data_IF_699659694355
#
_entry.id   IF_699659694355
#
_cell.length_a   1.000
_cell.length_b   1.000
_cell.length_c   1.000
_cell.angle_alpha   90.00
_cell.angle_beta   90.00
_cell.angle_gamma   90.00
#
_symmetry.space_group_name_H-M   'P 1'
#
loop_
_entity.id
_entity.type
_entity.pdbx_description
1 polymer ?
#
# COMPACT_ATOMS: atom_id res chain seq x y z
N UNK A 1 -21.55 -8.54 7.13
CA UNK A 1 -20.91 -7.73 6.12
C UNK A 1 -19.79 -7.37 6.89
N UNK A 2 -18.82 -7.82 5.90
CA UNK A 2 -17.20 -7.00 5.75
C UNK A 2 -17.46 -5.60 6.13
N UNK A 3 -17.14 -4.68 7.26
CA UNK A 3 -17.03 -3.41 7.21
C UNK A 3 -16.06 -2.38 6.36
N UNK A 4 -15.20 -3.58 6.37
CA UNK A 4 -13.81 -3.38 4.93
C UNK A 4 -13.66 -4.05 4.25
N UNK A 5 -13.43 -3.51 2.72
CA UNK A 5 -12.91 -4.47 1.26
C UNK A 5 -11.83 -4.25 1.20
N UNK A 6 -10.85 -4.61 1.77
CA UNK A 6 -9.65 -4.71 1.18
C UNK A 6 -9.29 -5.03 0.03
N UNK A 7 -9.95 -6.22 -0.68
CA UNK A 7 -9.90 -6.99 -2.19
C UNK A 7 -10.23 -5.78 -3.30
N UNK A 8 -11.20 -4.70 -2.92
CA UNK A 8 -11.98 -3.60 -3.66
C UNK A 8 -10.81 -2.63 -3.46
N UNK A 9 -10.39 -2.49 -2.34
CA UNK A 9 -9.14 -1.61 -2.36
C UNK A 9 -7.94 -1.54 -3.43
N UNK A 10 -7.81 -2.77 -3.09
CA UNK A 10 -6.18 -3.17 -3.87
C UNK A 10 -6.55 -2.94 -5.66
N UNK A 11 -7.82 -3.44 -5.83
CA UNK A 11 -8.22 -3.69 -7.40
C UNK A 11 -8.61 -1.80 -7.56
N UNK A 12 -8.96 -1.09 -6.55
CA UNK A 12 -9.17 0.26 -7.32
C UNK A 12 -7.72 0.88 -6.78
N UNK A 13 -6.81 0.54 -6.34
CA UNK A 13 -5.54 1.22 -6.12
C UNK A 13 -4.35 0.77 -7.60
N UNK A 14 -4.54 -0.71 -8.08
CA UNK A 14 -4.08 -0.78 -9.31
C UNK A 14 -4.42 -0.48 -10.46
N UNK A 15 -6.37 -0.09 -10.78
CA UNK A 15 -6.69 0.85 -11.58
C UNK A 15 -6.39 2.28 -11.57
N UNK A 16 -6.01 2.86 -10.84
CA UNK A 16 -5.54 4.03 -10.47
C UNK A 16 -4.00 4.09 -10.69
N UNK A 17 -2.98 2.97 -10.46
CA UNK A 17 -1.48 2.90 -11.31
C UNK A 17 -1.65 2.76 -12.66
N UNK A 18 -2.52 1.82 -13.10
CA UNK A 18 -2.83 1.80 -14.63
C UNK A 18 -2.99 3.33 -15.18
N UNK A 19 -4.14 3.61 -14.73
CA UNK A 19 -4.75 5.27 -15.18
C UNK A 19 -3.29 6.08 -15.50
N UNK A 20 -2.29 5.96 -14.57
CA UNK A 20 -1.05 6.65 -14.35
C UNK A 20 0.05 6.25 -14.87
N UNK A 21 -0.22 5.42 -16.18
CA UNK A 21 0.87 5.50 -16.73
C UNK A 21 1.62 3.81 -16.07
N UNK A 22 1.69 3.30 -15.24
CA UNK A 22 2.05 2.25 -14.58
C UNK A 22 1.35 0.56 -15.32
N UNK A 23 2.18 -0.35 -15.37
CA UNK A 23 1.94 -2.00 -16.15
C UNK A 23 2.11 -2.55 -14.91
N UNK A 24 1.13 -3.73 -14.53
CA UNK A 24 1.19 -4.78 -13.26
C UNK A 24 1.54 -6.03 -13.55
N UNK A 25 3.03 -6.40 -13.45
CA UNK A 25 3.31 -7.40 -14.05
C UNK A 25 3.07 -8.44 -12.91
N UNK A 26 3.01 -8.59 -11.35
CA UNK A 26 2.04 -9.65 -10.82
C UNK A 26 1.35 -9.16 -9.56
N UNK A 27 0.61 -10.14 -9.06
CA UNK A 27 -0.41 -9.64 -8.05
C UNK A 27 -0.31 -11.24 -6.99
N UNK A 28 0.03 -11.10 -5.51
CA UNK A 28 -0.35 -11.83 -4.99
C UNK A 28 -1.21 -11.98 -3.48
N UNK A 29 -2.11 -12.68 -3.53
CA UNK A 29 -3.06 -12.77 -2.30
C UNK A 29 -2.60 -14.05 -1.31
N UNK A 30 -2.36 -13.99 -0.27
CA UNK A 30 -1.53 -15.32 0.89
C UNK A 30 -2.88 -14.86 2.06
N UNK A 31 -2.89 -15.42 1.95
CA UNK A 31 -4.03 -16.30 3.57
C UNK A 31 -3.29 -16.89 4.16
N UNK A 32 -2.88 -16.71 5.74
CA UNK A 32 -1.91 -17.42 6.24
C UNK A 32 -2.99 -18.50 7.03
N UNK A 33 -2.81 -19.85 7.14
CA UNK A 33 -4.00 -20.77 7.36
C UNK A 33 -3.99 -20.72 9.47
N UNK A 34 -2.73 -20.39 9.67
CA UNK A 34 -3.01 -20.23 11.64
C UNK A 34 -3.36 -18.98 11.67
N UNK A 35 -2.54 -17.94 11.35
CA UNK A 35 -2.95 -16.28 12.12
C UNK A 35 -4.01 -15.57 11.44
N UNK A 36 -4.45 -15.95 10.32
CA UNK A 36 -5.55 -15.30 9.20
C UNK A 36 -5.26 -14.48 8.59
N UNK A 37 -3.55 -14.22 8.82
CA UNK A 37 -2.97 -12.90 8.56
C UNK A 37 -3.31 -13.05 6.96
N UNK A 38 -3.45 -11.89 6.55
CA UNK A 38 -4.08 -11.34 5.11
C UNK A 38 -2.61 -10.62 4.38
N UNK A 39 -1.74 -11.22 3.64
CA UNK A 39 -0.85 -10.17 3.04
C UNK A 39 -1.62 -10.19 1.10
N UNK A 40 -1.19 -9.16 0.78
CA UNK A 40 -1.12 -8.49 -0.74
C UNK A 40 0.14 -8.14 -1.16
N UNK A 41 0.34 -8.47 -2.30
CA UNK A 41 1.60 -7.75 -2.96
C UNK A 41 1.16 -7.26 -4.54
N UNK A 42 1.66 -6.71 -4.73
CA UNK A 42 1.52 -6.27 -6.36
C UNK A 42 2.87 -5.99 -6.75
N UNK A 43 3.13 -6.50 -7.68
CA UNK A 43 4.45 -5.90 -8.53
C UNK A 43 3.63 -5.40 -9.70
N UNK A 44 4.88 -3.97 -9.91
CA UNK A 44 4.37 -2.90 -11.32
C UNK A 44 5.09 -2.31 -11.23
N UNK A 45 5.41 -1.46 -12.50
CA UNK A 45 6.35 -0.36 -13.00
C UNK A 45 6.26 -0.02 -13.97
N UNK A 46 6.98 1.41 -13.78
CA UNK A 46 6.28 2.36 -15.00
C UNK A 46 6.06 1.33 -16.63
N UNK A 47 5.16 2.52 -17.29
CA UNK A 47 4.74 1.58 -18.79
C UNK A 47 6.38 1.21 -19.74
N UNK A 48 7.14 3.05 -19.32
CA UNK A 48 8.02 3.27 -19.74
C UNK A 48 9.36 1.93 -19.87
N UNK A 49 9.22 1.54 -18.44
CA UNK A 49 10.35 1.01 -17.85
C UNK A 49 9.71 -0.75 -18.12
N UNK A 50 8.89 -1.23 -18.99
CA UNK A 50 8.49 -2.38 -18.82
C UNK A 50 9.51 -3.26 -19.11
N UNK A 51 10.08 -4.30 -18.24
CA UNK A 51 11.19 -5.60 -18.69
C UNK A 51 12.45 -4.90 -18.45
N UNK A 52 12.55 -3.83 -17.95
CA UNK A 52 13.67 -3.22 -17.02
C UNK A 52 13.89 -3.53 -15.64
N UNK A 53 15.13 -3.17 -15.14
CA UNK A 53 15.51 -3.02 -13.80
C UNK A 53 14.51 -2.49 -12.35
N UNK A 54 13.51 -1.32 -13.12
CA UNK A 54 12.69 -0.21 -12.15
C UNK A 54 12.07 -1.05 -11.94
N UNK A 55 11.54 -1.92 -10.63
CA UNK A 55 10.73 -2.20 -10.19
C UNK A 55 9.33 -1.19 -9.23
N UNK A 56 8.75 -1.73 -9.05
CA UNK A 56 7.83 -0.99 -7.44
C UNK A 56 7.12 -1.97 -7.35
N UNK A 57 7.13 -2.76 -6.05
CA UNK A 57 6.79 -3.64 -5.24
C UNK A 57 5.67 -3.00 -3.80
N UNK A 58 4.50 -3.22 -3.92
CA UNK A 58 3.80 -2.73 -3.19
C UNK A 58 2.98 -3.78 -2.37
N UNK A 59 3.60 -3.72 -1.01
CA UNK A 59 3.02 -4.79 -0.14
C UNK A 59 1.57 -4.11 0.78
N UNK A 60 0.88 -4.90 0.93
CA UNK A 60 -0.24 -4.45 1.97
C UNK A 60 -0.59 -5.82 3.22
N UNK A 61 0.02 -5.77 4.27
CA UNK A 61 -0.10 -6.69 5.82
C UNK A 61 -1.17 -6.06 6.45
N UNK A 62 -2.43 -7.21 6.74
CA UNK A 62 -3.48 -6.98 7.43
C UNK A 62 -3.38 -8.20 8.71
N UNK A 63 -3.14 -7.95 9.95
CA UNK A 63 -3.54 -8.47 10.87
C UNK A 63 -5.27 -8.36 11.05
N UNK A 64 -5.97 -10.04 11.22
CA UNK A 64 -7.44 -10.04 11.50
C UNK A 64 -7.83 -9.38 12.46
N UNK A 65 -7.28 -9.46 13.70
CA UNK A 65 -7.57 -8.39 14.96
C UNK A 65 -7.68 -7.16 15.04
N UNK A 66 -6.54 -6.75 13.80
CA UNK A 66 -6.64 -4.89 13.40
C UNK A 66 -8.29 -4.84 12.64
N UNK A 67 -8.45 -6.17 12.01
CA UNK A 67 -9.43 -5.87 11.02
C UNK A 67 -10.72 -6.03 12.30
N UNK A 68 -11.11 -6.64 13.01
CA UNK A 68 -12.21 -7.32 14.03
C UNK A 68 -12.08 -6.38 14.95
N UNK A 69 -11.10 -5.53 15.64
CA UNK A 69 -11.31 -4.68 16.86
C UNK A 69 -11.71 -3.10 16.01
N UNK A 70 -11.42 -2.66 14.79
CA UNK A 70 -11.68 -1.71 13.80
C UNK A 70 -13.88 -2.04 13.79
N UNK A 71 -13.75 -2.96 13.26
CA UNK A 71 -15.33 -3.48 12.88
C UNK A 71 -15.87 -3.44 14.29
N UNK A 72 -15.39 -3.72 15.55
CA UNK A 72 -16.66 -3.63 16.69
C UNK A 72 -16.55 -2.15 17.23
N UNK A 73 -15.12 -1.77 17.02
CA UNK A 73 -14.90 0.22 17.58
C UNK A 73 -15.94 0.76 16.76
N UNK A 74 -15.94 0.54 15.28
CA UNK A 74 -17.14 1.14 14.26
C UNK A 74 -18.79 1.11 14.57
N UNK A 75 -18.93 -0.32 15.18
CA UNK A 75 -20.18 -0.54 15.41
C UNK A 75 -20.50 -0.44 16.88
N UNK A 76 -19.81 -0.16 17.96
CA UNK A 76 -20.00 0.97 18.97
C UNK A 76 -20.02 2.41 19.19
N UNK A 77 -20.08 2.72 17.92
CA UNK A 77 -19.87 4.19 17.72
C UNK A 77 -21.22 5.32 17.14
N UNK A 78 -21.83 6.06 17.67
CA UNK A 78 -22.63 7.25 17.17
C UNK A 78 -21.87 7.09 15.60
N UNK A 79 -23.47 7.29 14.77
CA UNK A 79 -23.41 7.17 13.50
C UNK A 79 -22.55 8.57 12.61
N UNK A 80 -22.03 9.91 13.69
CA UNK A 80 -21.24 10.77 13.25
C UNK A 80 -20.10 10.96 13.98
N UNK A 81 -19.76 9.73 14.71
CA UNK A 81 -17.86 9.99 15.15
C UNK A 81 -17.44 9.04 14.04
N UNK A 82 -15.85 9.08 14.66
CA UNK A 82 -14.77 8.27 14.12
C UNK A 82 -14.01 7.77 14.81
N UNK A 83 -13.74 6.11 14.36
CA UNK A 83 -13.10 5.10 15.14
C UNK A 83 -11.66 5.80 15.66
N UNK A 84 -10.89 5.32 16.41
CA UNK A 84 -9.68 5.58 16.90
C UNK A 84 -8.58 5.26 15.88
N UNK A 85 -7.52 6.45 15.46
CA UNK A 85 -6.14 6.58 14.43
C UNK A 85 -5.47 5.20 15.17
N UNK A 86 -5.76 4.95 16.16
CA UNK A 86 -4.86 3.59 16.72
C UNK A 86 -4.87 2.24 16.08
N UNK A 87 -5.92 1.84 14.99
CA UNK A 87 -6.13 1.05 14.58
C UNK A 87 -5.15 0.81 12.89
N UNK A 88 -3.74 0.96 12.69
CA UNK A 88 -3.04 0.94 11.73
C UNK A 88 -2.83 -0.42 11.27
N UNK A 89 -3.13 0.16 9.61
CA UNK A 89 -2.71 -1.39 8.62
C UNK A 89 -1.35 -0.27 7.69
N UNK A 90 -0.26 -1.26 7.36
CA UNK A 90 1.00 -0.73 6.41
C UNK A 90 1.08 -1.39 5.27
N UNK A 91 0.66 0.01 4.12
CA UNK A 91 0.76 -0.22 2.71
C UNK A 91 2.44 0.53 2.61
N UNK A 92 2.96 -0.34 2.37
CA UNK A 92 4.81 -0.29 1.85
C UNK A 92 4.81 -0.07 0.95
N UNK A 93 5.97 0.66 -0.23
CA UNK A 93 6.21 0.64 -1.50
C UNK A 93 7.25 0.59 -1.26
N UNK A 94 8.08 -0.78 -2.39
CA UNK A 94 9.39 -0.42 -2.47
C UNK A 94 9.87 -0.56 -3.69
N UNK A 95 10.68 0.79 -3.81
CA UNK A 95 11.55 0.37 -5.17
C UNK A 95 12.63 0.27 -5.34
N UNK A 96 12.76 -0.66 -6.52
CA UNK A 96 13.76 -1.20 -6.84
C UNK A 96 14.18 -0.07 -8.30
N UNK A 97 15.59 0.56 -7.95
CA UNK A 97 16.28 1.35 -9.04
C UNK A 97 17.29 1.18 -10.16
N UNK A 98 17.50 0.83 -11.14
CA UNK A 98 18.73 0.41 -11.82
C UNK A 98 19.51 1.18 -11.31
N UNK A 99 21.09 0.40 -11.29
CA UNK A 99 22.39 0.65 -11.23
C UNK A 99 22.12 2.65 -11.77
N UNK A 100 22.26 3.24 -10.66
CA UNK A 100 22.49 4.77 -11.17
C UNK A 100 24.05 5.20 -11.23
N UNK A 101 24.24 5.71 -13.00
CA UNK A 101 25.58 6.24 -13.20
C UNK A 101 25.94 7.39 -12.40
N UNK A 102 24.66 8.18 -11.95
CA UNK A 102 25.01 9.62 -10.94
C UNK A 102 23.58 9.05 -9.93
N UNK A 103 24.31 8.68 -8.36
CA UNK A 103 23.24 8.14 -7.46
C UNK A 103 22.50 10.11 -7.21
N UNK A 104 21.38 9.81 -7.12
CA UNK A 104 20.75 10.65 -6.08
C UNK A 104 20.96 11.01 -4.86
N UNK A 105 21.55 11.84 -4.48
CA UNK A 105 21.32 12.38 -2.91
C UNK A 105 20.23 12.27 -2.30
N UNK A 106 19.82 10.76 -1.43
CA UNK A 106 19.38 10.55 -0.77
C UNK A 106 18.43 11.66 0.09
N UNK A 107 19.48 12.02 0.50
CA UNK A 107 18.88 13.23 2.00
C UNK A 107 18.09 14.23 1.20
N UNK A 108 18.40 14.88 0.18
CA UNK A 108 17.46 16.12 -1.21
C UNK A 108 16.22 15.03 -1.56
N UNK A 109 16.50 13.73 -2.32
CA UNK A 109 15.71 13.00 -2.56
C UNK A 109 14.05 12.35 -1.24
N UNK A 110 14.80 12.33 -0.43
CA UNK A 110 13.78 12.14 0.72
C UNK A 110 13.07 13.56 0.83
N UNK A 111 13.68 14.58 0.90
CA UNK A 111 12.95 15.98 1.54
C UNK A 111 12.09 16.67 0.11
N UNK A 112 12.31 16.17 -1.11
CA UNK A 112 11.80 16.45 -1.87
C UNK A 112 10.32 15.78 -1.97
N UNK A 113 10.43 14.40 -1.50
CA UNK A 113 9.17 13.13 -1.58
C UNK A 113 8.37 13.89 -0.06
N UNK A 114 8.71 14.11 0.80
CA UNK A 114 8.42 14.99 2.08
C UNK A 114 7.89 16.06 1.43
N UNK A 115 8.03 16.78 0.65
CA UNK A 115 7.68 18.06 -0.18
C UNK A 115 6.26 17.73 -0.68
N UNK A 116 6.32 16.74 -1.58
CA UNK A 116 4.74 16.18 -2.23
C UNK A 116 3.97 15.02 -1.41
N UNK A 117 4.53 14.41 0.00
CA UNK A 117 3.87 13.58 1.22
C UNK A 117 3.18 14.85 1.78
N UNK A 118 3.87 15.88 2.17
CA UNK A 118 3.66 16.73 3.08
C UNK A 118 4.05 16.30 4.67
N UNK A 119 3.88 17.26 5.42
CA UNK A 119 4.58 16.51 6.78
C UNK A 119 3.56 15.17 7.35
N UNK A 120 2.72 15.44 7.21
CA UNK A 120 1.67 14.23 7.46
C UNK A 120 2.15 13.04 6.85
N UNK A 121 3.14 12.57 5.79
CA UNK A 121 3.76 11.44 4.92
C UNK A 121 4.53 10.77 5.82
N UNK A 122 4.12 9.86 6.77
CA UNK A 122 5.06 8.40 7.51
C UNK A 122 6.34 8.48 6.71
#
# INVERSE_FOLDING_TARGET
VAVVDLAGFIAGLKDHAADHGFHIHDERHFVETYSMRQAFEVDLHPEAACGGPLDLHLSLDVEPRTLMAFEDELMGLPDDSEPSDDLVVHLIFSWVLPPLDNSPDLLVLATELAGIGGPEFP
#
